data_IF_873718908794
#
_entry.id   IF_873718908794
#
_cell.length_a   1.000
_cell.length_b   1.000
_cell.length_c   1.000
_cell.angle_alpha   90.00
_cell.angle_beta   90.00
_cell.angle_gamma   90.00
#
_symmetry.space_group_name_H-M   'P 1'
#
loop_
_entity.id
_entity.type
_entity.pdbx_description
1 polymer ?
#
# COMPACT_ATOMS: atom_id res chain seq x y z
N UNK A 1 -16.34 1.60 23.76
CA UNK A 1 -15.10 2.13 22.24
C UNK A 1 -15.91 1.41 21.67
N UNK A 2 -16.44 2.36 20.23
CA UNK A 2 -16.60 1.76 18.96
C UNK A 2 -15.50 1.30 18.69
N UNK A 3 -15.34 0.35 18.08
CA UNK A 3 -14.20 -0.36 17.28
C UNK A 3 -14.62 0.26 16.01
N UNK A 4 -13.50 1.22 16.18
CA UNK A 4 -13.19 2.20 14.93
C UNK A 4 -12.90 1.41 13.46
N UNK A 5 -13.54 1.32 12.42
CA UNK A 5 -13.24 0.56 10.85
C UNK A 5 -12.05 0.06 11.18
N UNK A 6 -11.54 -1.29 10.81
CA UNK A 6 -10.03 -1.24 10.63
C UNK A 6 -9.40 -0.35 9.53
N UNK A 7 -8.80 0.18 9.62
CA UNK A 7 -7.44 0.69 8.46
C UNK A 7 -7.27 -0.42 7.92
N UNK A 8 -7.78 -0.56 6.30
CA UNK A 8 -6.84 -1.12 5.47
C UNK A 8 -5.52 -1.40 5.44
N UNK A 9 -5.14 -2.65 5.95
CA UNK A 9 -3.46 -2.22 5.58
C UNK A 9 -3.03 -3.55 4.24
N UNK A 10 -2.59 -3.23 3.53
CA UNK A 10 -1.76 -3.90 2.24
C UNK A 10 -0.12 -3.88 2.65
N UNK A 11 -0.08 -4.82 2.46
CA UNK A 11 1.40 -5.18 1.90
C UNK A 11 1.67 -5.44 0.59
N UNK A 12 2.66 -4.74 -0.13
CA UNK A 12 3.26 -4.83 -1.28
C UNK A 12 4.46 -6.12 -1.78
N UNK A 13 4.28 -6.77 -2.80
CA UNK A 13 5.09 -7.18 -3.04
C UNK A 13 5.54 -7.43 -4.49
N UNK A 14 6.54 -7.43 -5.02
CA UNK A 14 7.49 -7.51 -6.70
C UNK A 14 7.68 -9.01 -6.47
N UNK A 15 7.79 -9.35 -8.01
CA UNK A 15 8.80 -9.85 -8.55
C UNK A 15 10.49 -9.45 -8.92
N UNK A 16 11.32 -9.90 -9.12
CA UNK A 16 12.57 -8.96 -8.83
C UNK A 16 13.21 -8.49 -9.96
N UNK A 17 12.20 -7.94 -10.65
CA UNK A 17 12.81 -7.04 -11.88
C UNK A 17 13.09 -5.25 -11.70
N UNK A 18 13.68 -4.90 -12.05
CA UNK A 18 14.46 -3.89 -11.37
C UNK A 18 13.15 -2.29 -11.72
N UNK A 19 12.33 -2.42 -12.69
CA UNK A 19 11.23 -1.87 -13.35
C UNK A 19 10.30 -1.84 -12.23
N UNK A 20 9.77 -2.83 -11.31
CA UNK A 20 8.91 -2.88 -10.46
C UNK A 20 9.12 -2.23 -9.29
N UNK A 21 10.13 -1.85 -9.02
CA UNK A 21 10.57 -0.66 -7.85
C UNK A 21 9.70 0.47 -7.97
N UNK A 22 9.52 0.72 -9.41
CA UNK A 22 8.92 2.37 -9.86
C UNK A 22 7.40 2.01 -9.47
N UNK A 23 6.79 1.07 -9.85
CA UNK A 23 5.20 0.52 -10.47
C UNK A 23 4.45 0.60 -8.35
N UNK A 24 5.94 -0.03 -7.88
CA UNK A 24 5.41 -0.41 -6.28
C UNK A 24 5.26 1.18 -5.23
N UNK A 25 6.02 1.63 -6.00
CA UNK A 25 6.45 3.01 -5.41
C UNK A 25 4.70 4.03 -5.49
N UNK A 26 4.84 3.95 -7.05
CA UNK A 26 3.06 4.55 -7.47
C UNK A 26 2.23 4.31 -7.17
N UNK A 27 1.93 2.87 -6.64
CA UNK A 27 1.02 2.07 -6.16
C UNK A 27 0.67 2.44 -4.75
N UNK A 28 2.07 2.20 -3.94
CA UNK A 28 2.13 2.31 -2.83
C UNK A 28 1.57 4.28 -2.58
N UNK A 29 1.45 5.06 -2.95
CA UNK A 29 1.69 6.38 -3.27
C UNK A 29 -0.12 6.34 -3.11
N UNK A 30 -0.43 5.97 -4.30
CA UNK A 30 -2.03 6.02 -4.31
C UNK A 30 -2.65 5.36 -3.18
N UNK A 31 -2.92 4.59 -2.93
CA UNK A 31 -2.95 3.80 -1.75
C UNK A 31 -3.03 4.36 -0.33
N UNK A 32 -1.99 5.02 0.17
CA UNK A 32 -2.18 5.92 1.27
C UNK A 32 -2.47 7.35 0.82
N UNK A 33 -2.76 8.02 -0.20
CA UNK A 33 -3.84 8.96 -0.52
C UNK A 33 -5.47 8.72 -0.59
N UNK A 34 -5.70 7.44 -0.93
CA UNK A 34 -7.07 6.71 -0.23
C UNK A 34 -7.23 6.62 1.01
N UNK A 35 -6.29 6.31 2.20
CA UNK A 35 -6.29 6.32 3.72
C UNK A 35 -5.73 5.19 4.19
N UNK A 36 -5.35 4.34 2.81
CA UNK A 36 -4.73 2.90 3.24
C UNK A 36 -3.59 2.87 4.38
N UNK A 37 -3.13 2.06 5.06
CA UNK A 37 -1.59 1.43 5.68
C UNK A 37 -1.17 0.94 4.76
N UNK A 38 0.23 1.26 4.34
CA UNK A 38 0.69 0.13 3.65
C UNK A 38 2.33 -0.46 4.04
N UNK A 39 2.15 -1.15 3.95
CA UNK A 39 3.64 -2.00 4.43
C UNK A 39 4.48 -2.58 3.70
#
# INVERSE_FOLDING_TARGET
>A
MAAQPANIKVLLAKLGLDGHDRGIKVIARAMRDAGMEVV
#
